data_IF_977855649994
#
_entry.id   IF_977855649994
#
_cell.length_a   1.000
_cell.length_b   1.000
_cell.length_c   1.000
_cell.angle_alpha   90.00
_cell.angle_beta   90.00
_cell.angle_gamma   90.00
#
_symmetry.space_group_name_H-M   'P 1'
#
loop_
_entity.id
_entity.type
_entity.pdbx_description
1 polymer ?
#
# COMPACT_ATOMS: atom_id res chain seq x y z
N UNK A 1 -6.53 -23.43 11.73
CA UNK A 1 -5.00 -22.77 11.26
C UNK A 1 -4.85 -22.10 11.78
N UNK A 2 -3.26 -22.40 12.75
CA UNK A 2 -3.05 -21.23 13.59
C UNK A 2 -2.22 -20.03 12.88
N UNK A 3 -2.25 -18.75 13.18
CA UNK A 3 -1.73 -17.75 12.62
C UNK A 3 0.06 -17.76 12.64
N UNK A 4 0.17 -18.77 13.19
CA UNK A 4 2.06 -18.78 13.19
C UNK A 4 2.70 -19.87 12.13
N UNK A 5 1.85 -19.68 11.23
CA UNK A 5 2.27 -20.48 9.93
C UNK A 5 2.38 -19.87 8.95
N UNK A 6 2.11 -18.69 8.69
CA UNK A 6 2.75 -17.96 7.24
C UNK A 6 4.02 -17.67 7.41
N UNK A 7 4.64 -18.15 6.27
CA UNK A 7 6.38 -17.93 5.81
C UNK A 7 6.22 -16.62 6.24
N UNK A 8 7.53 -15.65 6.09
CA UNK A 8 8.31 -14.59 6.31
C UNK A 8 8.15 -14.13 4.51
N UNK A 9 8.52 -14.92 3.44
CA UNK A 9 7.91 -14.54 2.20
C UNK A 9 6.18 -14.77 1.72
N UNK A 10 5.49 -15.33 2.24
CA UNK A 10 4.25 -15.20 2.53
C UNK A 10 3.97 -13.78 3.10
N UNK A 11 4.06 -13.47 3.84
CA UNK A 11 4.02 -11.81 4.55
C UNK A 11 4.26 -10.89 3.55
N UNK A 12 5.63 -11.29 3.11
CA UNK A 12 6.36 -10.01 2.20
C UNK A 12 5.30 -10.30 1.27
N UNK A 13 4.55 -11.16 0.18
CA UNK A 13 3.87 -10.82 -0.75
C UNK A 13 2.75 -10.68 -0.47
N UNK A 14 1.97 -10.87 0.75
CA UNK A 14 1.11 -10.77 1.20
C UNK A 14 0.93 -8.67 1.23
N UNK A 15 2.17 -8.34 1.59
CA UNK A 15 2.49 -6.91 2.04
C UNK A 15 2.43 -6.08 0.68
N UNK A 16 2.99 -6.72 -0.46
CA UNK A 16 3.47 -6.38 -1.65
C UNK A 16 2.00 -5.98 -2.24
N UNK A 17 0.95 -7.43 -2.52
CA UNK A 17 0.07 -7.82 -2.98
C UNK A 17 -1.06 -6.40 -2.33
N UNK A 18 -0.62 -6.12 -1.16
CA UNK A 18 -1.77 -4.95 -0.65
C UNK A 18 -1.44 -3.69 -1.28
N UNK A 19 -0.22 -3.46 -1.71
CA UNK A 19 0.21 -2.16 -1.68
C UNK A 19 -0.09 -2.24 -3.71
N UNK A 20 -0.01 -3.20 -4.35
CA UNK A 20 -0.63 -3.62 -5.68
C UNK A 20 -2.52 -3.53 -6.01
N UNK A 21 -3.32 -4.29 -4.76
CA UNK A 21 -4.60 -3.48 -4.52
C UNK A 21 -4.47 -2.40 -4.37
N UNK A 22 -3.89 -1.42 -3.36
CA UNK A 22 -4.27 -0.42 -3.54
C UNK A 22 -3.93 0.55 -4.65
N UNK A 23 -2.62 0.72 -5.43
CA UNK A 23 -2.74 1.03 -6.82
C UNK A 23 -3.72 0.94 -7.78
N UNK A 24 -4.14 -0.24 -7.80
CA UNK A 24 -5.37 -0.90 -8.55
C UNK A 24 -6.54 -0.18 -8.30
N UNK A 25 -6.94 0.38 -6.49
CA UNK A 25 -8.08 0.79 -6.23
C UNK A 25 -8.15 2.15 -6.34
N UNK A 26 -6.97 2.82 -6.19
CA UNK A 26 -6.43 4.51 -6.73
C UNK A 26 -6.91 4.83 -8.25
N UNK A 27 -6.98 3.36 -9.30
CA UNK A 27 -7.04 3.81 -10.35
C UNK A 27 -8.23 3.84 -11.18
N UNK A 28 -8.76 2.82 -11.05
CA UNK A 28 -10.00 2.07 -11.42
C UNK A 28 -10.94 2.34 -10.89
N UNK A 29 -11.42 2.38 -9.32
CA UNK A 29 -12.25 2.24 -8.20
C UNK A 29 -12.73 3.74 -7.85
N UNK A 30 -14.20 4.14 -7.98
CA UNK A 30 -14.44 5.25 -7.63
C UNK A 30 -14.21 5.63 -6.10
N UNK A 31 -13.68 6.63 -5.94
CA UNK A 31 -13.54 7.25 -4.20
C UNK A 31 -14.46 7.71 -4.16
N UNK A 32 -14.96 8.94 -4.95
CA UNK A 32 -15.85 9.93 -4.80
C UNK A 32 -17.40 9.71 -5.70
N UNK A 33 -18.18 9.75 -5.43
CA UNK A 33 -19.56 10.64 -5.93
C UNK A 33 -20.32 11.41 -5.58
N UNK A 34 -20.71 12.73 -6.19
CA UNK A 34 -21.84 13.32 -5.95
C UNK A 34 -22.75 13.31 -7.50
N UNK A 35 -24.59 13.02 -7.27
CA UNK A 35 -25.11 12.60 -8.52
C UNK A 35 -24.89 11.82 -9.56
N UNK A 36 -24.76 12.03 -10.29
CA UNK A 36 -24.39 11.06 -12.00
C UNK A 36 -22.52 10.81 -11.98
N UNK A 37 -22.01 11.90 -11.09
CA UNK A 37 -20.34 11.91 -11.76
C UNK A 37 -19.97 11.43 -10.79
N UNK A 38 -18.79 10.40 -10.52
CA UNK A 38 -18.00 9.44 -9.97
C UNK A 38 -16.46 10.01 -10.64
N UNK A 39 -15.80 10.05 -9.15
CA UNK A 39 -14.18 10.27 -9.41
C UNK A 39 -13.55 9.07 -9.15
N UNK A 40 -12.42 8.64 -9.31
CA UNK A 40 -11.08 8.05 -8.97
C UNK A 40 -10.99 8.27 -8.10
N UNK A 41 -9.39 7.74 -7.57
CA UNK A 41 -8.58 8.05 -6.66
C UNK A 41 -7.23 8.71 -7.21
N UNK A 42 -7.63 9.10 -8.25
CA UNK A 42 -6.57 9.43 -9.36
C UNK A 42 -7.07 10.77 -9.60
N UNK A 43 -8.44 10.96 -9.67
CA UNK A 43 -8.89 12.63 -9.91
C UNK A 43 -8.86 13.15 -8.71
N UNK A 44 -9.14 12.50 -7.45
CA UNK A 44 -9.57 13.00 -6.13
C UNK A 44 -8.37 13.61 -5.57
N UNK A 45 -7.16 12.48 -5.50
CA UNK A 45 -5.55 12.67 -4.70
C UNK A 45 -5.24 13.80 -5.37
N UNK A 46 -4.73 15.49 -4.47
CA UNK A 46 -4.04 16.02 -5.25
C UNK A 46 -2.47 15.82 -5.91
N UNK A 47 -2.04 14.64 -5.79
CA UNK A 47 -0.85 14.16 -6.43
C UNK A 47 -0.54 12.50 -6.22
N UNK A 48 -1.80 12.26 -7.25
CA UNK A 48 -1.97 10.62 -7.53
C UNK A 48 -1.08 9.68 -7.30
N UNK A 49 0.02 10.40 -8.40
CA UNK A 49 0.81 9.57 -9.01
C UNK A 49 1.98 9.34 -7.93
N UNK A 50 2.20 10.01 -6.98
CA UNK A 50 3.23 9.95 -5.57
C UNK A 50 2.69 8.43 -4.98
N UNK A 51 1.69 8.59 -4.77
CA UNK A 51 0.68 7.42 -4.52
C UNK A 51 1.22 6.03 -5.06
N UNK A 52 1.00 6.34 -5.72
CA UNK A 52 1.06 5.35 -7.12
C UNK A 52 2.86 5.18 -6.89
N UNK A 53 3.39 5.12 -7.34
CA UNK A 53 4.60 5.28 -7.39
C UNK A 53 5.65 4.53 -5.79
N UNK A 54 5.22 5.58 -4.58
CA UNK A 54 5.28 4.67 -3.51
C UNK A 54 5.04 3.32 -3.58
N UNK A 55 3.36 3.11 -3.71
CA UNK A 55 2.83 1.71 -3.54
C UNK A 55 3.57 0.77 -4.30
N UNK A 56 3.94 1.35 -5.57
CA UNK A 56 4.58 0.17 -6.65
C UNK A 56 5.92 -0.12 -6.16
N UNK A 57 6.88 0.98 -5.85
CA UNK A 57 7.95 0.87 -5.15
C UNK A 57 8.03 -0.16 -3.63
N UNK A 58 7.03 -0.08 -3.19
CA UNK A 58 7.33 -0.30 -2.23
C UNK A 58 6.99 -1.82 -1.91
N UNK A 59 5.96 -2.04 -2.92
CA UNK A 59 5.56 -3.77 -3.84
C UNK A 59 6.51 -4.30 -4.65
N UNK A 60 7.68 -3.28 -4.86
CA UNK A 60 8.55 -4.15 -6.13
C UNK A 60 9.67 -4.35 -4.57
N UNK A 61 10.20 -3.72 -3.74
CA UNK A 61 10.60 -3.79 -2.89
C UNK A 61 10.54 -5.26 -1.87
N UNK A 62 9.31 -5.29 -1.31
CA UNK A 62 9.20 -6.36 -0.87
C UNK A 62 8.83 -7.64 -1.77
N UNK A 63 8.76 -7.73 -3.21
CA UNK A 63 8.92 -8.37 -3.82
C UNK A 63 10.04 -9.25 -4.29
N UNK A 64 10.85 -8.42 -4.67
CA UNK A 64 12.09 -8.28 -4.52
C UNK A 64 13.22 -9.19 -3.57
N UNK A 65 12.80 -8.67 -1.99
CA UNK A 65 12.87 -9.20 -0.55
C UNK A 65 12.34 -10.53 -0.60
N UNK A 66 11.54 -11.09 -1.20
CA UNK A 66 10.56 -12.38 -0.97
C UNK A 66 11.30 -13.30 -2.22
N UNK A 67 11.92 -12.78 -3.19
CA UNK A 67 12.27 -13.69 -4.12
C UNK A 67 13.83 -13.87 -4.48
N UNK A 68 14.77 -13.30 -3.32
CA UNK A 68 15.98 -13.08 -3.35
C UNK A 68 16.66 -12.24 -4.36
N UNK A 69 15.49 -11.19 -4.49
CA UNK A 69 16.89 -10.70 -6.13
C UNK A 69 17.14 -9.51 -5.76
N UNK A 70 18.58 -9.37 -6.11
CA UNK A 70 19.60 -8.02 -5.85
C UNK A 70 18.48 -6.91 -6.43
N UNK A 71 18.74 -5.73 -5.84
CA UNK A 71 18.12 -4.76 -6.43
C UNK A 71 19.22 -3.82 -6.21
N UNK A 72 20.25 -3.07 -7.55
CA UNK A 72 21.27 -2.51 -7.36
C UNK A 72 21.11 -0.94 -7.08
N UNK A 73 20.56 -0.74 -5.79
CA UNK A 73 20.51 0.10 -4.93
C UNK A 73 20.58 0.28 -3.80
N UNK A 74 21.81 0.98 -2.93
CA UNK A 74 22.30 0.62 -1.69
C UNK A 74 20.85 0.85 0.08
N UNK A 75 19.87 0.62 -0.55
CA UNK A 75 18.99 0.73 -0.16
C UNK A 75 17.80 -0.26 0.38
N UNK A 76 17.91 -0.60 2.08
CA UNK A 76 17.45 -1.97 2.10
C UNK A 76 15.94 -2.17 1.78
N UNK A 77 15.17 -3.10 1.25
CA UNK A 77 14.36 -3.06 0.54
C UNK A 77 12.93 -3.32 2.14
N UNK A 78 13.04 -3.84 2.80
CA UNK A 78 11.91 -3.89 4.14
C UNK A 78 11.80 -2.75 4.75
N UNK A 79 12.70 -1.75 4.94
CA UNK A 79 12.54 -0.18 5.58
C UNK A 79 11.93 0.78 4.51
N UNK A 80 12.40 0.54 3.17
CA UNK A 80 11.94 1.13 1.77
C UNK A 80 10.75 0.92 1.60
N UNK A 81 10.16 -0.50 1.69
CA UNK A 81 8.49 -1.04 1.63
C UNK A 81 7.95 0.05 3.02
N UNK A 82 8.18 -0.15 4.06
CA UNK A 82 7.93 0.09 5.25
C UNK A 82 7.25 2.02 5.48
N UNK A 83 8.26 2.74 4.94
CA UNK A 83 8.62 3.95 4.70
C UNK A 83 7.37 4.08 3.27
N UNK A 84 7.64 3.72 2.49
CA UNK A 84 6.74 4.08 1.18
C UNK A 84 5.03 3.10 1.46
N UNK A 85 5.17 2.30 2.12
CA UNK A 85 3.52 1.98 2.49
C UNK A 85 2.77 3.25 3.48
N UNK A 86 3.68 3.38 4.44
CA UNK A 86 3.31 4.74 5.76
C UNK A 86 3.15 5.97 4.55
N UNK A 87 3.87 6.51 3.97
CA UNK A 87 3.48 7.80 3.36
C UNK A 87 2.18 7.02 2.62
N UNK A 88 1.72 6.04 1.55
CA UNK A 88 0.72 6.12 1.00
C UNK A 88 -0.81 5.79 1.96
N UNK A 89 -0.53 5.51 3.11
CA UNK A 89 -1.33 5.48 3.97
C UNK A 89 -2.13 6.67 4.77
N UNK A 90 -0.72 7.75 5.16
CA UNK A 90 -1.54 8.73 5.23
C UNK A 90 -1.68 9.77 4.14
N UNK A 91 -1.67 9.54 2.73
CA UNK A 91 -2.24 10.22 1.46
C UNK A 91 -3.71 9.65 1.66
N UNK A 92 -3.95 8.45 1.99
CA UNK A 92 -5.14 8.01 1.91
C UNK A 92 -6.35 8.39 2.41
N UNK A 93 -5.31 8.56 4.15
CA UNK A 93 -6.36 8.95 5.02
C UNK A 93 -6.96 10.39 5.02
N UNK A 94 -5.61 11.22 4.45
CA UNK A 94 -5.73 12.35 4.62
C UNK A 94 -6.96 12.65 3.48
N UNK A 95 -7.22 12.02 2.48
CA UNK A 95 -8.22 12.29 1.67
C UNK A 95 -9.75 11.78 2.31
N UNK A 96 -9.55 10.23 2.93
CA UNK A 96 -10.91 9.94 3.86
C UNK A 96 -11.24 10.81 4.30
N UNK A 97 -10.44 11.71 5.57
CA UNK A 97 -10.86 12.76 6.48
C UNK A 97 -11.53 13.59 5.79
N UNK A 98 -10.89 14.24 4.14
CA UNK A 98 -11.34 15.41 3.80
C UNK A 98 -12.69 15.11 3.16
N UNK A 99 -13.15 14.25 2.35
CA UNK A 99 -14.27 13.83 1.56
C UNK A 99 -15.59 13.52 2.57
N UNK A 100 -16.70 14.71 1.92
CA UNK A 100 -17.86 13.60 2.70
C UNK A 100 -18.76 12.58 2.12
N UNK A 101 -18.90 12.88 -0.01
CA UNK A 101 -19.37 11.88 -0.32
C UNK A 101 -18.77 10.94 -1.01
N UNK A 102 -18.13 9.85 -0.15
CA UNK A 102 -17.42 8.33 -0.24
C UNK A 102 -18.11 7.48 -0.76
N UNK A 103 -17.28 7.12 -1.39
CA UNK A 103 -17.76 5.32 -1.85
C UNK A 103 -16.66 4.10 -1.76
N UNK A 104 -17.02 2.82 -2.21
CA UNK A 104 -16.42 1.91 -1.54
C UNK A 104 -15.45 1.81 -1.62
N UNK A 105 -14.58 2.56 -3.12
CA UNK A 105 -13.49 2.45 -3.72
C UNK A 105 -12.66 3.07 -2.55
N UNK A 106 -12.73 3.99 -1.86
CA UNK A 106 -11.79 4.43 -0.69
C UNK A 106 -11.79 4.20 0.43
N UNK A 107 -12.49 3.69 0.25
CA UNK A 107 -12.86 2.24 2.37
C UNK A 107 -11.67 1.37 1.69
N UNK A 108 -12.06 0.90 0.31
CA UNK A 108 -10.89 -0.44 0.08
C UNK A 108 -9.73 0.04 0.03
N UNK A 109 -9.53 0.96 -0.55
CA UNK A 109 -8.11 1.50 -0.61
C UNK A 109 -7.64 2.18 0.71
N UNK A 110 -8.31 2.41 1.72
CA UNK A 110 -7.96 2.85 3.02
C UNK A 110 -7.30 1.32 3.91
N UNK A 111 -8.58 0.42 3.76
CA UNK A 111 -7.96 -0.95 3.62
C UNK A 111 -6.71 -1.73 4.01
N UNK A 112 -6.33 -1.23 2.34
CA UNK A 112 -5.38 -1.90 1.33
C UNK A 112 -4.01 -1.18 2.03
N UNK A 113 -4.16 0.11 2.28
CA UNK A 113 -3.46 0.98 2.45
C UNK A 113 -2.73 -0.07 4.26
N UNK A 114 -3.68 0.25 5.09
CA UNK A 114 -3.56 -0.29 6.80
C UNK A 114 -2.74 -1.50 6.05
N UNK A 115 -3.41 -1.96 5.87
CA UNK A 115 -2.70 -3.81 5.56
C UNK A 115 -1.42 -3.60 4.94
N UNK A 116 -1.31 -3.07 3.94
CA UNK A 116 0.56 -2.44 3.45
C UNK A 116 1.02 -2.35 4.65
N UNK A 117 1.02 -1.49 5.10
CA UNK A 117 1.36 -0.64 6.39
C UNK A 117 1.67 -1.62 7.49
N UNK A 118 0.77 -1.84 7.91
CA UNK A 118 0.82 -3.12 8.90
C UNK A 118 2.09 -4.36 8.81
N UNK A 119 1.31 -4.93 7.48
CA UNK A 119 2.45 -6.00 6.96
C UNK A 119 3.94 -5.47 7.10
N UNK A 120 3.94 -4.44 6.50
CA UNK A 120 5.48 -3.83 6.18
C UNK A 120 6.51 -3.39 7.24
N UNK A 121 5.56 -3.03 8.38
CA UNK A 121 6.24 -2.14 9.90
C UNK A 121 6.36 -3.28 10.35
N UNK A 122 5.85 -4.73 10.08
CA UNK A 122 6.10 -5.98 11.24
C UNK A 122 7.10 -6.73 10.53
N UNK A 123 7.06 -6.84 9.47
CA UNK A 123 8.12 -6.83 8.57
C UNK A 123 9.94 -6.73 9.42
N UNK A 124 9.72 -5.39 8.85
CA UNK A 124 10.88 -4.50 9.66
C UNK A 124 11.03 -4.97 10.88
N UNK A 125 10.15 -4.60 11.53
CA UNK A 125 10.71 -5.31 13.30
C UNK A 125 11.02 -6.45 13.48
N UNK A 126 10.77 -7.54 12.45
CA UNK A 126 11.31 -9.04 12.86
C UNK A 126 12.71 -8.96 12.25
N UNK A 127 12.97 -7.76 11.36
CA UNK A 127 14.51 -7.90 10.89
C UNK A 127 15.44 -7.39 11.96
N UNK A 128 14.76 -6.10 12.30
CA UNK A 128 15.43 -5.56 13.73
C UNK A 128 15.74 -6.23 14.99
N UNK A 129 15.25 -7.26 14.78
CA UNK A 129 15.22 -8.84 16.07
C UNK A 129 15.82 -9.54 15.75
N UNK A 130 16.38 -9.75 14.71
CA UNK A 130 17.18 -11.29 13.95
C UNK A 130 18.85 -10.39 14.12
#
# INVERSE_FOLDING_TARGET
>A
MNPSELSTEQRMLGAAGALVLYAISLLFFPWIGIANQTASGWDTMPSPWIALLLALVGAGALAAAAFDIEIPVTIAPIPLAAYCSSVVAIMTFAVLLEVTSRKWGLLLAAVFAVVGVMLSVWLWREQDRS
#
